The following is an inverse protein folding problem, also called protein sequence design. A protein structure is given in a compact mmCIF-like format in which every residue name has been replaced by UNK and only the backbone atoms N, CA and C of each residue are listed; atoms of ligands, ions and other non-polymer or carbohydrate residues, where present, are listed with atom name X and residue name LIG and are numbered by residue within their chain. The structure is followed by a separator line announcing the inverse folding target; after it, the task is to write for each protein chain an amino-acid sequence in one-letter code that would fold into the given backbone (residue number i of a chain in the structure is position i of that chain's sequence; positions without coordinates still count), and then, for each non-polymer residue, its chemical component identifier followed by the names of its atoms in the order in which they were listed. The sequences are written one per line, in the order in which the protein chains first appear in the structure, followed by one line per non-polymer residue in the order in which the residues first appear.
data_IF_132141836230
#
_entry.id   IF_132141836230
#
_cell.length_a   1.000
_cell.length_b   1.000
_cell.length_c   1.000
_cell.angle_alpha   90.00
_cell.angle_beta   90.00
_cell.angle_gamma   90.00
#
_symmetry.space_group_name_H-M   'P 1'
#
loop_
_entity.id
_entity.type
_entity.pdbx_description
1 polymer ?
#
# COMPACT_ATOMS: atom_id res chain seq x y z
N UNK A 1 0.64 8.43 -36.31
CA UNK A 1 1.42 8.65 -35.12
C UNK A 1 0.37 8.22 -33.59
N UNK A 2 1.24 7.34 -32.79
CA UNK A 2 0.52 7.14 -31.89
C UNK A 2 0.15 8.12 -30.14
N UNK A 3 -0.87 8.54 -30.10
CA UNK A 3 -1.41 9.82 -29.09
C UNK A 3 -1.52 9.06 -27.99
N UNK A 4 0.15 9.25 -26.96
CA UNK A 4 0.53 9.18 -26.04
C UNK A 4 -0.32 9.61 -24.84
N UNK A 5 -1.31 10.37 -25.32
CA UNK A 5 -2.46 10.84 -24.07
C UNK A 5 -4.04 10.54 -24.07
N UNK A 6 -3.88 9.95 -25.25
CA UNK A 6 -5.34 9.05 -25.43
C UNK A 6 -5.29 8.18 -24.84
N UNK A 7 -6.84 8.05 -23.64
CA UNK A 7 -6.36 7.12 -22.89
C UNK A 7 -7.49 5.92 -23.68
N UNK A 8 -6.52 4.43 -23.85
CA UNK A 8 -6.92 3.53 -24.08
C UNK A 8 -8.29 2.78 -23.35
N UNK A 9 -8.95 2.24 -24.20
CA UNK A 9 -9.87 2.09 -23.45
C UNK A 9 -10.92 0.82 -23.90
N UNK A 10 -11.97 0.12 -23.61
CA UNK A 10 -13.19 -0.82 -24.17
C UNK A 10 -13.86 -0.27 -24.69
N UNK A 11 -14.24 0.25 -25.65
CA UNK A 11 -15.48 0.81 -26.18
C UNK A 11 -16.74 0.08 -26.17
N UNK A 12 -16.55 -1.28 -26.25
CA UNK A 12 -17.75 -2.44 -26.17
C UNK A 12 -18.28 -2.10 -24.42
N UNK A 13 -17.68 -1.92 -23.72
CA UNK A 13 -17.92 -1.94 -22.06
C UNK A 13 -18.93 -0.94 -22.29
N UNK A 14 -20.54 -1.02 -21.85
CA UNK A 14 -21.59 -0.02 -21.59
C UNK A 14 -20.64 0.77 -20.27
N UNK A 15 -21.46 1.98 -20.29
CA UNK A 15 -20.85 3.66 -19.31
C UNK A 15 -20.68 3.08 -17.88
N UNK A 16 -21.78 2.33 -16.99
CA UNK A 16 -22.19 2.06 -16.06
C UNK A 16 -20.43 1.22 -15.56
N UNK A 17 -20.15 0.71 -16.92
CA UNK A 17 -18.39 -0.28 -16.07
C UNK A 17 -17.71 0.56 -16.04
N UNK A 18 -17.69 1.75 -15.86
CA UNK A 18 -16.42 3.14 -16.02
C UNK A 18 -15.67 2.91 -14.97
N UNK A 19 -15.52 2.08 -14.23
CA UNK A 19 -14.61 1.31 -13.35
C UNK A 19 -13.56 0.68 -14.41
N UNK A 20 -14.02 -0.31 -14.38
CA UNK A 20 -13.48 -1.03 -15.80
C UNK A 20 -12.52 -0.59 -16.69
N UNK A 21 -13.55 0.28 -17.24
CA UNK A 21 -12.82 1.38 -18.20
C UNK A 21 -11.65 2.29 -17.84
N UNK A 22 -11.75 2.54 -16.43
CA UNK A 22 -10.83 3.19 -15.56
C UNK A 22 -8.84 2.18 -15.44
N UNK A 23 -9.33 0.86 -14.88
CA UNK A 23 -8.82 -0.03 -14.52
C UNK A 23 -7.80 -0.55 -16.24
N UNK A 24 -8.73 -0.78 -17.15
CA UNK A 24 -7.90 -1.62 -18.23
C UNK A 24 -8.33 -0.99 -19.29
N UNK A 25 -7.79 -0.74 -20.63
CA UNK A 25 -6.06 -1.41 -20.03
C UNK A 25 -5.11 -0.15 -19.74
N UNK A 26 -4.01 -0.80 -18.66
CA UNK A 26 -3.19 0.32 -18.14
C UNK A 26 -1.92 0.11 -18.80
N UNK A 27 -1.68 1.84 -19.15
CA UNK A 27 -0.09 2.04 -19.24
C UNK A 27 0.79 2.17 -18.42
N UNK A 28 1.95 1.13 -18.87
CA UNK A 28 3.11 0.97 -17.88
C UNK A 28 4.10 1.60 -18.34
N UNK A 29 4.51 2.98 -17.53
CA UNK A 29 5.88 3.68 -18.51
C UNK A 29 7.18 2.19 -17.92
N UNK A 30 7.41 1.90 -19.59
CA UNK A 30 8.73 0.74 -19.03
C UNK A 30 9.79 1.55 -20.54
N UNK A 31 10.85 1.98 -19.66
CA UNK A 31 12.20 2.24 -20.50
C UNK A 31 11.87 2.83 -21.69
N UNK A 32 11.17 3.83 -21.85
CA UNK A 32 11.39 4.65 -22.69
C UNK A 32 10.16 4.46 -24.18
N UNK A 33 9.10 3.02 -23.62
CA UNK A 33 8.06 2.57 -24.38
C UNK A 33 6.83 2.95 -24.14
N UNK A 34 5.72 3.00 -24.42
CA UNK A 34 4.80 3.27 -24.17
C UNK A 34 3.73 1.89 -23.69
N UNK A 35 4.18 0.83 -23.14
CA UNK A 35 3.43 -0.41 -23.37
C UNK A 35 2.31 -0.52 -22.83
N UNK A 36 1.41 -1.33 -23.46
CA UNK A 36 0.01 -1.47 -22.55
C UNK A 36 0.03 -2.66 -22.07
N UNK A 37 -0.41 -2.64 -21.07
CA UNK A 37 -0.62 -4.22 -20.16
C UNK A 37 -2.48 -4.61 -19.89
N UNK A 38 -2.71 -5.41 -19.79
CA UNK A 38 -3.91 -6.05 -19.81
C UNK A 38 -3.61 -7.48 -18.79
N UNK A 39 -3.60 -7.48 -17.77
CA UNK A 39 -3.86 -8.22 -16.82
C UNK A 39 -5.67 -8.94 -17.78
N UNK A 40 -5.65 -10.08 -18.30
CA UNK A 40 -6.52 -10.74 -18.94
C UNK A 40 -7.49 -11.52 -17.55
N UNK A 41 -6.88 -11.97 -16.87
CA UNK A 41 -7.67 -12.80 -15.50
C UNK A 41 -8.47 -11.87 -14.39
N UNK A 42 -7.52 -10.35 -14.17
CA UNK A 42 -8.19 -9.62 -13.75
C UNK A 42 -9.47 -9.00 -14.23
N UNK A 43 -9.44 -8.89 -15.64
CA UNK A 43 -10.57 -8.34 -16.36
C UNK A 43 -11.43 -9.12 -16.61
N UNK A 44 -11.36 -10.50 -16.49
CA UNK A 44 -12.60 -11.56 -16.79
C UNK A 44 -13.04 -11.45 -15.22
N UNK A 45 -12.42 -11.44 -13.99
CA UNK A 45 -12.83 -10.96 -12.57
C UNK A 45 -13.62 -10.06 -12.76
N UNK A 46 -12.96 -8.65 -13.31
CA UNK A 46 -14.08 -7.90 -13.12
C UNK A 46 -15.22 -7.55 -13.95
N UNK A 47 -15.59 -8.44 -15.04
CA UNK A 47 -16.54 -8.69 -15.87
C UNK A 47 -17.49 -9.24 -14.64
N UNK A 48 -17.00 -10.66 -14.38
CA UNK A 48 -17.57 -11.41 -13.51
C UNK A 48 -18.51 -10.70 -11.85
N UNK A 49 -17.52 -9.60 -11.21
CA UNK A 49 -17.69 -9.34 -10.32
C UNK A 49 -19.28 -8.04 -10.69
N UNK A 50 -19.11 -7.22 -12.37
CA UNK A 50 -19.93 -6.64 -12.64
C UNK A 50 -21.46 -6.73 -12.57
N UNK A 51 -21.03 -8.41 -13.14
CA UNK A 51 -22.47 -9.13 -13.29
C UNK A 51 -23.29 -9.97 -12.25
N UNK A 52 -22.20 -10.00 -11.00
CA UNK A 52 -23.45 -10.59 -10.02
C UNK A 52 -23.61 -9.46 -9.04
N UNK A 53 -22.68 -8.35 -8.93
CA UNK A 53 -23.39 -6.67 -8.53
C UNK A 53 -24.56 -6.68 -9.11
N UNK A 54 -24.59 -6.89 -10.66
CA UNK A 54 -25.97 -6.27 -11.10
C UNK A 54 -27.14 -7.80 -10.65
N UNK A 55 -26.85 -8.79 -10.61
CA UNK A 55 -27.70 -9.24 -9.76
C UNK A 55 -27.87 -9.62 -8.46
N UNK A 56 -27.45 -8.42 -7.83
CA UNK A 56 -27.22 -9.24 -6.06
C UNK A 56 -26.63 -9.88 -5.68
N UNK A 57 -25.81 -10.33 -5.74
CA UNK A 57 -25.13 -11.96 -5.53
C UNK A 57 -23.95 -11.40 -4.47
N UNK A 58 -24.04 -10.62 -3.11
CA UNK A 58 -23.17 -10.59 -2.43
C UNK A 58 -22.19 -11.39 -2.11
N UNK A 59 -22.81 -12.79 -1.86
CA UNK A 59 -21.23 -13.68 -1.51
C UNK A 59 -20.59 -13.84 -2.68
N UNK A 60 -21.10 -13.91 -3.55
CA UNK A 60 -20.35 -14.46 -4.91
C UNK A 60 -19.41 -13.23 -5.45
N UNK A 61 -19.69 -12.23 -4.54
CA UNK A 61 -18.66 -11.23 -5.40
C UNK A 61 -17.56 -11.30 -4.03
N UNK A 62 -18.20 -11.24 -2.51
CA UNK A 62 -16.92 -11.79 -1.54
C UNK A 62 -16.40 -12.58 -1.49
N UNK A 63 -16.72 -13.73 -2.20
CA UNK A 63 -15.99 -15.22 -2.64
C UNK A 63 -15.09 -14.56 -3.81
N UNK A 64 -15.38 -14.15 -4.84
CA UNK A 64 -14.35 -13.44 -6.12
C UNK A 64 -13.56 -12.29 -5.68
N UNK A 65 -13.65 -11.52 -4.52
CA UNK A 65 -12.61 -10.86 -4.27
C UNK A 65 -11.88 -11.47 -2.88
N UNK A 66 -12.06 -12.82 -2.64
CA UNK A 66 -11.29 -13.41 -1.65
C UNK A 66 -10.10 -14.23 -2.19
N UNK A 67 -10.53 -14.30 -3.68
CA UNK A 67 -9.43 -15.10 -4.57
C UNK A 67 -8.53 -14.29 -5.39
N UNK A 68 -8.23 -13.13 -5.02
CA UNK A 68 -7.40 -12.07 -5.36
C UNK A 68 -5.96 -12.54 -4.46
N UNK A 69 -5.16 -13.22 -5.00
CA UNK A 69 -3.95 -13.54 -4.34
C UNK A 69 -3.30 -12.90 -3.58
N UNK A 70 -2.91 -13.31 -2.09
CA UNK A 70 -2.17 -12.99 -1.19
C UNK A 70 -1.14 -12.13 -1.63
N UNK A 71 -1.58 -11.05 -0.94
CA UNK A 71 -0.36 -9.65 -0.12
C UNK A 71 0.35 -8.74 -1.40
N UNK A 72 0.44 -9.44 -2.83
CA UNK A 72 0.95 -8.38 -4.00
C UNK A 72 -0.02 -8.53 -5.06
N UNK A 73 -1.45 -7.49 -5.27
CA UNK A 73 -1.74 -7.19 -5.97
C UNK A 73 -1.23 -6.37 -7.15
N UNK A 74 -1.17 -6.64 -8.25
CA UNK A 74 -1.30 -5.42 -9.79
C UNK A 74 -1.89 -4.65 -9.34
N UNK A 75 -1.17 -3.64 -10.15
CA UNK A 75 -2.40 -2.07 -10.51
C UNK A 75 -3.73 -2.12 -10.76
N UNK A 76 -4.31 -3.08 -11.53
CA UNK A 76 -5.58 -3.22 -12.39
C UNK A 76 -6.48 -3.83 -11.10
N UNK A 77 -5.57 -5.54 -10.33
CA UNK A 77 -6.70 -5.77 -8.93
C UNK A 77 -6.52 -5.05 -8.06
N UNK A 78 -5.72 -3.95 -7.90
CA UNK A 78 -6.04 -3.08 -6.58
C UNK A 78 -7.20 -1.93 -7.51
N UNK A 79 -7.54 -1.70 -8.24
CA UNK A 79 -8.24 -0.67 -8.77
C UNK A 79 -9.87 -1.47 -8.52
N UNK A 80 -9.51 -2.76 -8.95
CA UNK A 80 -11.00 -3.50 -8.71
C UNK A 80 -11.46 -3.76 -7.23
N UNK A 81 -10.32 -4.28 -6.16
CA UNK A 81 -10.07 -4.42 -5.29
C UNK A 81 -10.81 -3.24 -4.08
N UNK A 82 -10.62 -2.06 -4.89
CA UNK A 82 -11.26 -0.81 -4.32
C UNK A 82 -12.43 -0.04 -4.79
N UNK A 83 -12.84 -0.66 -5.48
CA UNK A 83 -14.20 -0.71 -6.31
C UNK A 83 -14.94 -1.78 -5.60
N UNK A 84 -14.94 -2.53 -5.83
CA UNK A 84 -15.92 -3.51 -5.21
C UNK A 84 -15.64 -4.26 -4.33
N UNK A 85 -14.90 -4.14 -3.22
CA UNK A 85 -14.94 -4.32 -2.12
C UNK A 85 -15.52 -3.33 -0.69
N UNK A 86 -16.52 -4.29 -0.23
CA UNK A 86 -17.42 -3.63 0.84
C UNK A 86 -16.70 -3.28 1.86
N UNK A 87 -16.17 -4.25 2.28
CA UNK A 87 -14.91 -4.26 3.90
C UNK A 87 -14.05 -2.92 3.94
N UNK A 88 -13.88 -2.08 4.58
CA UNK A 88 -13.54 -0.63 5.03
C UNK A 88 -11.93 -1.54 5.43
N UNK A 89 -12.11 -1.70 6.13
CA UNK A 89 -10.75 -2.70 7.08
C UNK A 89 -9.87 -3.23 6.47
N UNK A 90 -10.06 -3.92 5.56
CA UNK A 90 -9.77 -4.72 4.37
C UNK A 90 -8.97 -3.64 3.37
N UNK A 91 -10.06 -2.73 2.64
CA UNK A 91 -9.46 -2.08 2.14
C UNK A 91 -8.24 -0.53 2.42
N UNK A 92 -8.26 -0.69 3.79
CA UNK A 92 -7.21 0.47 4.64
C UNK A 92 -5.74 -0.48 4.65
N UNK A 93 -6.16 -1.77 4.51
CA UNK A 93 -4.97 -2.73 4.77
C UNK A 93 -4.31 -3.03 3.19
N UNK A 94 -4.91 -2.95 2.53
CA UNK A 94 -4.69 -3.09 0.72
C UNK A 94 -4.18 -1.51 0.29
N UNK A 95 -4.50 -0.40 0.70
CA UNK A 95 -4.08 0.32 0.72
C UNK A 95 -2.61 0.81 1.24
N UNK A 96 -2.46 0.40 1.98
CA UNK A 96 -1.23 0.96 3.25
C UNK A 96 -0.28 -0.43 2.43
N UNK A 97 -0.66 -1.20 2.66
CA UNK A 97 0.36 -2.68 2.01
C UNK A 97 1.00 -2.07 0.72
N UNK A 98 0.10 -2.00 -0.11
CA UNK A 98 0.69 -1.21 -2.25
C UNK A 98 0.50 0.39 -1.83
N UNK A 99 1.34 1.27 -1.12
CA UNK A 99 1.62 2.64 -1.04
C UNK A 99 2.69 2.22 -1.99
N UNK A 100 3.38 1.91 -2.34
CA UNK A 100 4.93 2.27 -2.90
C UNK A 100 4.11 1.82 -4.44
N UNK A 101 3.36 0.94 -4.73
CA UNK A 101 3.20 0.71 -6.21
C UNK A 101 2.30 2.01 -6.46
N UNK A 102 1.53 2.23 -5.49
CA UNK A 102 0.42 3.63 -5.91
C UNK A 102 0.96 4.45 -6.11
N UNK A 103 2.04 4.87 -5.61
CA UNK A 103 2.91 6.62 -5.83
C UNK A 103 3.76 5.82 -7.63
N UNK A 104 4.40 4.59 -7.43
CA UNK A 104 5.07 4.26 -8.63
C UNK A 104 4.87 3.95 -9.92
N UNK A 105 3.08 4.04 -9.94
CA UNK A 105 2.21 3.81 -10.88
C UNK A 105 1.42 4.75 -11.51
N UNK A 106 1.52 6.10 -10.65
CA UNK A 106 1.16 7.39 -11.06
C UNK A 106 -1.01 6.80 -10.80
N UNK A 107 -0.99 6.02 -9.84
CA UNK A 107 -2.43 5.30 -8.95
C UNK A 107 -3.23 6.10 -7.97
N UNK A 108 -2.13 7.42 -7.71
CA UNK A 108 -2.68 8.45 -6.82
C UNK A 108 -3.59 8.81 -7.02
N UNK A 109 -3.96 9.48 -8.09
CA UNK A 109 -5.28 10.26 -8.86
C UNK A 109 -6.73 9.37 -8.62
N UNK A 110 -6.75 8.75 -9.10
CA UNK A 110 -7.53 7.09 -8.73
C UNK A 110 -7.81 6.81 -7.47
N UNK A 111 -7.26 6.03 -7.00
CA UNK A 111 -6.75 6.38 -5.42
C UNK A 111 -8.16 6.83 -4.44
N UNK A 112 -7.31 8.58 -4.97
CA UNK A 112 -7.63 9.85 -4.04
C UNK A 112 -9.07 9.83 -4.87
N UNK A 113 -9.90 9.79 -6.48
CA UNK A 113 -11.32 9.90 -5.96
C UNK A 113 -12.15 8.74 -5.47
N UNK A 114 -11.27 7.51 -5.41
CA UNK A 114 -12.35 6.61 -4.58
C UNK A 114 -12.14 6.95 -3.36
N UNK A 115 -11.75 7.63 -2.71
CA UNK A 115 -11.46 7.81 -1.49
C UNK A 115 -12.17 9.14 -0.95
N UNK A 116 -12.34 9.93 -1.95
CA UNK A 116 -13.48 11.57 -2.09
C UNK A 116 -14.65 11.07 -1.88
N UNK A 117 -14.71 9.86 -3.02
CA UNK A 117 -15.91 9.34 -3.19
C UNK A 117 -16.55 8.63 -1.89
N UNK A 118 -15.84 7.81 -0.46
CA UNK A 118 -15.59 7.31 0.63
C UNK A 118 -15.10 7.85 1.90
N UNK A 119 -15.96 8.87 2.25
CA UNK A 119 -15.26 9.69 2.90
C UNK A 119 -14.55 9.27 4.31
N UNK A 120 -15.72 8.26 4.97
CA UNK A 120 -15.14 7.08 6.13
C UNK A 120 -14.56 6.30 5.67
N UNK A 121 -13.93 5.80 4.64
CA UNK A 121 -12.76 5.24 4.26
C UNK A 121 -11.73 5.90 4.27
N UNK A 122 -11.58 7.01 3.75
CA UNK A 122 -10.22 7.77 3.76
C UNK A 122 -9.95 8.52 5.25
N UNK A 123 -11.55 8.90 6.24
CA UNK A 123 -10.88 9.09 7.70
C UNK A 123 -10.10 7.90 8.41
N UNK A 124 -10.54 6.78 7.84
CA UNK A 124 -9.70 5.29 8.12
C UNK A 124 -8.51 5.14 7.75
N UNK A 125 -7.95 5.59 6.79
CA UNK A 125 -6.64 5.58 6.04
C UNK A 125 -6.19 6.52 6.86
N UNK A 126 -6.48 7.78 6.57
CA UNK A 126 -5.68 9.09 7.56
C UNK A 126 -5.33 8.72 8.88
N UNK A 127 -6.11 8.13 9.84
CA UNK A 127 -5.96 7.68 10.93
C UNK A 127 -4.95 6.71 11.51
N UNK A 128 -5.06 5.48 10.00
CA UNK A 128 -4.01 4.46 10.55
C UNK A 128 -2.48 5.13 9.93
N UNK A 129 -3.00 5.94 9.54
CA UNK A 129 -1.08 7.09 8.61
C UNK A 129 -0.67 7.45 10.24
N UNK A 130 -1.21 7.79 11.31
CA UNK A 130 -1.42 8.53 11.43
C UNK A 130 -0.88 7.89 13.20
N UNK A 131 -1.55 6.95 13.67
CA UNK A 131 -1.14 5.57 14.31
C UNK A 131 0.24 5.03 14.26
N UNK A 132 0.55 5.03 12.81
CA UNK A 132 1.98 4.22 12.86
C UNK A 132 2.87 5.45 13.15
N UNK A 133 2.75 6.83 12.66
CA UNK A 133 3.84 7.18 12.91
C UNK A 133 3.75 7.89 14.35
N UNK A 134 2.80 7.62 15.10
CA UNK A 134 2.75 7.63 16.37
C UNK A 134 3.69 6.73 17.06
N UNK A 135 4.07 5.23 16.60
CA UNK A 135 4.59 4.19 17.27
C UNK A 135 6.05 4.16 16.78
N UNK A 136 6.12 4.73 15.34
CA UNK A 136 8.02 4.98 14.82
C UNK A 136 8.36 5.89 16.00
N UNK A 137 7.50 7.18 16.52
CA UNK A 137 8.43 8.25 17.07
C UNK A 137 8.61 7.50 18.64
N UNK A 138 7.80 6.81 19.13
CA UNK A 138 7.51 6.04 20.41
C UNK A 138 8.54 5.06 19.99
N UNK A 139 8.93 4.18 19.44
CA UNK A 139 9.81 3.35 18.72
C UNK A 139 11.39 3.89 19.09
N UNK A 140 11.16 5.04 18.31
CA UNK A 140 12.20 6.09 17.99
C UNK A 140 12.88 6.18 19.73
N UNK A 141 12.04 6.74 20.06
CA UNK A 141 12.27 7.33 21.68
C UNK A 141 12.83 6.39 22.71
N UNK A 142 12.24 4.90 22.83
CA UNK A 142 12.70 3.79 23.31
C UNK A 142 14.16 3.43 23.11
N UNK A 143 14.44 3.34 21.91
CA UNK A 143 15.83 3.48 21.22
C UNK A 143 16.79 4.29 21.49
N UNK A 144 16.44 5.15 21.60
CA UNK A 144 17.07 6.40 22.21
C UNK A 144 17.67 6.21 24.11
N UNK A 145 16.47 5.73 23.95
CA UNK A 145 16.88 5.28 25.72
C UNK A 145 17.81 4.50 26.28
N UNK A 146 17.24 3.18 25.47
CA UNK A 146 18.09 1.94 25.36
C UNK A 146 19.67 2.71 25.20
N UNK A 147 20.00 3.40 24.15
CA UNK A 147 21.31 4.19 23.53
C UNK A 147 21.96 4.65 25.21
N UNK A 148 21.57 5.21 26.01
CA UNK A 148 21.70 6.25 26.71
C UNK A 148 22.15 5.07 28.21
N UNK A 149 21.59 4.57 28.17
CA UNK A 149 21.23 3.30 28.68
C UNK A 149 22.81 2.12 28.95
N UNK A 150 22.94 1.96 27.65
CA UNK A 150 24.36 1.23 27.76
C UNK A 150 25.34 2.03 27.61
N UNK A 151 25.69 3.22 27.04
CA UNK A 151 26.39 4.01 27.28
C UNK A 151 27.04 5.14 28.31
N UNK A 152 25.91 4.20 29.39
CA UNK A 152 26.16 4.89 30.79
C UNK A 152 27.13 4.16 31.36
N UNK A 153 27.79 2.76 31.11
CA UNK A 153 27.97 1.47 31.93
C UNK A 153 29.48 1.42 31.71
N UNK A 154 29.75 2.05 30.83
CA UNK A 154 31.52 2.13 30.38
C UNK A 154 31.97 3.19 31.13
N UNK A 155 32.85 3.65 32.60
CA UNK A 155 33.36 4.55 33.05
C UNK A 155 33.33 4.35 34.23
N UNK A 156 33.27 3.72 35.30
CA UNK A 156 34.15 3.75 36.17
C UNK A 156 34.53 2.02 36.80
N UNK A 157 35.93 1.73 36.45
CA UNK A 157 36.52 1.43 37.35
C UNK A 157 38.05 1.00 36.78
N UNK A 158 38.88 1.06 37.79
CA UNK A 158 40.70 0.70 37.64
C UNK A 158 41.23 2.52 37.52
N UNK A 159 42.30 2.44 38.48
CA UNK A 159 42.88 2.06 39.58
C UNK A 159 43.47 2.42 40.49
N UNK A 160 44.05 2.13 41.60
CA UNK A 160 44.78 2.62 42.89
C UNK A 160 46.19 2.56 42.48
N UNK A 161 46.68 3.47 42.91
CA UNK A 161 48.46 3.45 42.86
C UNK A 161 48.81 2.53 44.20
N UNK A 162 49.96 1.55 44.04
CA UNK A 162 50.78 1.66 45.10
C UNK A 162 52.02 2.45 45.20
N UNK A 163 51.98 3.03 45.81
CA UNK A 163 53.54 4.06 46.27
C UNK A 163 54.13 3.00 46.42
N UNK A 164 55.25 2.79 45.72
CA UNK A 164 56.76 1.69 46.16
C UNK A 164 57.70 1.76 47.08
N UNK A 165 57.29 1.79 48.30
CA UNK A 165 58.70 1.70 48.96
C UNK A 165 59.91 0.36 48.45
N UNK A 166 60.74 1.00 47.76
CA UNK A 166 61.99 -0.16 47.69
C UNK A 166 63.26 0.83 48.43
N UNK A 167 63.78 0.98 49.52
CA UNK A 167 64.91 0.99 50.56
C UNK A 167 66.20 0.40 49.96
N UNK A 168 67.24 1.05 49.87
CA UNK A 168 68.59 0.46 50.27
C UNK A 168 69.02 -0.97 51.10
N UNK A 169 69.49 -1.58 50.59
CA UNK A 169 70.34 -2.65 51.17
C UNK A 169 70.53 -3.82 51.66
#
# INVERSE_FOLDING_TARGET
MFDPDRKLNFPFLPDHMRHIKLAFPWRVPYRSCDCVFINFHALYKALQLEARKLSGDDEGVNTLLGDFGSTRLDTQELLMMLHYCSDEAKLVEIIHSNRQMIVDTGLAGPVLRILDERPALRQRCVRATWAKVEELISQRELSSAEERAAGGAEDVESEAFPVGEGGDR
#
